data_IF_925910425833
#
_entry.id   IF_925910425833
#
_cell.length_a   1.000
_cell.length_b   1.000
_cell.length_c   1.000
_cell.angle_alpha   90.00
_cell.angle_beta   90.00
_cell.angle_gamma   90.00
#
_symmetry.space_group_name_H-M   'P 1'
#
loop_
_entity.id
_entity.type
_entity.pdbx_description
1 polymer ?
#
# COMPACT_ATOMS: atom_id res chain seq x y z
N UNK A 1 25.49 -9.44 -6.74
CA UNK A 1 24.85 -8.99 -7.77
C UNK A 1 24.59 -10.12 -8.63
N UNK A 2 25.12 -11.29 -8.41
CA UNK A 2 25.25 -12.57 -9.16
C UNK A 2 23.88 -13.31 -8.23
N UNK A 3 23.54 -13.28 -6.91
CA UNK A 3 22.41 -13.97 -6.49
C UNK A 3 21.36 -13.00 -6.75
N UNK A 4 21.45 -11.73 -7.37
CA UNK A 4 20.13 -11.02 -8.20
C UNK A 4 19.31 -10.97 -9.38
N UNK A 5 20.65 -11.57 -9.94
CA UNK A 5 20.34 -11.96 -11.22
C UNK A 5 19.65 -13.71 -11.32
N UNK A 6 20.84 -14.37 -10.54
CA UNK A 6 20.00 -15.67 -10.84
C UNK A 6 18.45 -15.66 -9.95
N UNK A 7 18.43 -14.83 -9.32
CA UNK A 7 17.34 -15.04 -8.36
C UNK A 7 16.11 -14.04 -9.83
N UNK A 8 16.61 -13.45 -10.53
CA UNK A 8 15.29 -12.78 -11.23
C UNK A 8 15.39 -13.77 -12.99
N UNK A 9 16.67 -14.46 -13.08
CA UNK A 9 16.08 -15.43 -13.49
C UNK A 9 15.23 -16.76 -13.24
N UNK A 10 15.13 -17.10 -12.08
CA UNK A 10 14.53 -18.11 -11.78
C UNK A 10 13.27 -17.67 -12.13
N UNK A 11 13.03 -16.37 -11.52
CA UNK A 11 11.39 -15.40 -11.76
C UNK A 11 11.00 -15.44 -13.19
N UNK A 12 12.12 -15.16 -14.11
CA UNK A 12 12.07 -15.76 -15.77
C UNK A 12 11.60 -16.85 -16.43
N UNK A 13 12.04 -18.01 -15.86
CA UNK A 13 12.15 -19.97 -15.61
C UNK A 13 10.73 -19.67 -15.22
N UNK A 14 10.37 -19.84 -14.26
CA UNK A 14 8.61 -19.49 -13.39
C UNK A 14 7.59 -18.79 -14.91
N UNK A 15 7.89 -18.21 -14.92
CA UNK A 15 6.85 -17.01 -15.81
C UNK A 15 6.56 -18.39 -16.89
N UNK A 16 7.50 -18.72 -17.22
CA UNK A 16 7.28 -20.07 -18.55
C UNK A 16 6.52 -21.46 -17.68
N UNK A 17 6.13 -21.33 -16.56
CA UNK A 17 5.36 -22.64 -16.19
C UNK A 17 4.24 -22.34 -16.63
N UNK A 18 3.45 -23.38 -16.61
CA UNK A 18 1.83 -23.29 -16.86
C UNK A 18 0.65 -22.89 -15.78
N UNK A 19 -0.24 -22.34 -16.38
CA UNK A 19 -1.63 -21.89 -15.23
C UNK A 19 -1.78 -23.03 -14.86
N UNK A 20 -2.45 -23.25 -13.50
CA UNK A 20 -2.92 -23.89 -13.34
C UNK A 20 -4.25 -24.41 -13.66
N UNK A 21 -4.67 -25.94 -14.21
CA UNK A 21 -6.11 -25.86 -14.85
C UNK A 21 -7.22 -24.89 -14.92
N UNK A 22 -8.44 -24.75 -15.35
CA UNK A 22 -9.29 -24.00 -14.55
C UNK A 22 -10.07 -24.68 -13.89
N UNK A 23 -10.57 -26.03 -13.62
CA UNK A 23 -11.04 -26.72 -12.18
C UNK A 23 -10.31 -27.45 -11.57
N UNK A 24 -8.81 -26.39 -11.10
CA UNK A 24 -8.34 -26.84 -9.92
C UNK A 24 -9.20 -26.13 -8.90
N UNK A 25 -8.70 -27.41 -8.07
CA UNK A 25 -9.47 -27.10 -6.05
C UNK A 25 -8.36 -25.48 -6.08
N UNK A 26 -9.46 -24.81 -5.37
CA UNK A 26 -9.35 -23.46 -4.38
C UNK A 26 -7.82 -23.51 -3.68
N UNK A 27 -7.70 -24.52 -2.85
CA UNK A 27 -6.62 -24.80 -2.68
C UNK A 27 -5.23 -24.56 -3.62
N UNK A 28 -5.28 -25.73 -4.69
CA UNK A 28 -4.01 -25.51 -5.47
C UNK A 28 -3.92 -24.35 -6.09
N UNK A 29 -5.49 -23.50 -6.99
CA UNK A 29 -5.27 -22.07 -7.35
C UNK A 29 -4.67 -21.64 -6.15
N UNK A 30 -4.69 -21.41 -5.07
CA UNK A 30 -4.25 -20.72 -3.66
C UNK A 30 -2.58 -20.92 -4.03
N UNK A 31 -1.70 -22.12 -3.51
CA UNK A 31 -0.92 -22.54 -3.73
C UNK A 31 -0.24 -21.46 -5.18
N UNK A 32 -0.72 -21.29 -6.30
CA UNK A 32 -0.29 -20.88 -7.28
C UNK A 32 -0.17 -19.12 -7.07
N UNK A 33 -0.72 -19.30 -7.18
CA UNK A 33 -1.36 -17.24 -6.19
C UNK A 33 -0.50 -17.10 -5.41
N UNK A 34 0.41 -17.91 -4.12
CA UNK A 34 1.34 -17.78 -3.13
C UNK A 34 2.07 -17.49 -4.01
N UNK A 35 3.04 -18.78 -4.67
CA UNK A 35 3.78 -18.62 -5.28
C UNK A 35 3.95 -17.10 -6.04
N UNK A 36 3.26 -16.77 -6.68
CA UNK A 36 3.07 -15.85 -7.53
C UNK A 36 3.54 -14.46 -7.04
N UNK A 37 2.64 -14.06 -5.73
CA UNK A 37 2.71 -13.30 -4.81
C UNK A 37 4.17 -12.77 -4.06
N UNK A 38 4.63 -14.26 -4.10
CA UNK A 38 6.43 -14.13 -3.53
C UNK A 38 7.31 -13.26 -4.32
N UNK A 39 7.18 -14.03 -5.50
CA UNK A 39 7.97 -13.42 -6.99
C UNK A 39 7.26 -11.45 -6.99
N UNK A 40 6.20 -11.32 -6.36
CA UNK A 40 6.04 -9.95 -6.86
C UNK A 40 6.36 -9.70 -5.48
N UNK A 41 6.21 -9.83 -4.38
CA UNK A 41 7.29 -9.19 -3.23
C UNK A 41 8.60 -9.05 -3.67
N UNK A 42 9.39 -10.08 -4.18
CA UNK A 42 10.80 -10.11 -4.65
C UNK A 42 11.12 -9.09 -5.53
N UNK A 43 9.79 -8.78 -6.59
CA UNK A 43 10.49 -7.80 -7.17
C UNK A 43 10.51 -6.57 -7.43
N UNK A 44 8.81 -6.33 -5.86
CA UNK A 44 8.94 -5.07 -5.40
C UNK A 44 9.79 -4.51 -4.87
N UNK A 45 10.55 -5.48 -4.57
CA UNK A 45 12.04 -5.18 -3.56
C UNK A 45 13.00 -4.67 -4.54
N UNK A 46 13.00 -5.56 -4.97
CA UNK A 46 14.66 -5.08 -6.26
C UNK A 46 14.37 -4.07 -6.68
N UNK A 47 12.70 -3.46 -7.11
CA UNK A 47 12.68 -2.03 -7.66
C UNK A 47 12.97 -1.08 -6.66
N UNK A 48 12.81 -1.15 -5.23
CA UNK A 48 13.10 -0.26 -4.39
C UNK A 48 14.47 -0.31 -4.50
N UNK A 49 15.55 -1.21 -4.44
CA UNK A 49 16.72 -0.84 -4.20
C UNK A 49 17.99 -0.82 -5.42
N UNK A 50 16.92 -0.67 -6.73
CA UNK A 50 17.99 -0.02 -7.95
C UNK A 50 17.71 1.60 -7.46
N UNK A 51 19.08 2.19 -7.29
CA UNK A 51 19.56 3.34 -7.57
C UNK A 51 19.78 3.88 -9.09
N UNK A 52 19.67 4.89 -9.49
CA UNK A 52 19.60 5.58 -10.55
C UNK A 52 21.00 5.79 -11.36
N UNK A 53 21.90 6.13 -10.51
CA UNK A 53 23.46 5.86 -10.56
C UNK A 53 24.18 6.06 -8.80
N UNK A 54 25.73 5.93 -9.28
CA UNK A 54 26.45 5.39 -7.80
C UNK A 54 26.12 6.43 -6.90
N UNK A 55 26.16 8.18 -7.25
CA UNK A 55 25.73 9.37 -6.52
C UNK A 55 24.70 9.04 -5.71
N UNK A 56 23.46 8.47 -6.41
CA UNK A 56 22.29 8.35 -5.04
C UNK A 56 22.51 6.84 -4.70
N UNK A 57 23.03 5.65 -5.17
CA UNK A 57 23.34 4.63 -4.22
C UNK A 57 24.27 5.05 -2.68
N UNK A 58 24.89 5.60 -2.76
CA UNK A 58 26.25 6.05 -2.24
C UNK A 58 25.66 7.31 -1.08
N UNK A 59 24.73 8.45 -1.49
CA UNK A 59 24.66 9.36 -0.49
C UNK A 59 22.56 9.73 -0.29
N UNK A 60 22.07 8.78 -1.10
CA UNK A 60 20.97 8.33 -0.73
C UNK A 60 20.00 9.75 -1.47
N UNK A 61 18.75 9.96 -1.50
CA UNK A 61 17.70 10.66 -1.96
C UNK A 61 18.01 12.08 -1.48
N UNK A 62 17.66 13.37 -2.26
CA UNK A 62 16.84 14.56 -1.75
C UNK A 62 15.81 14.33 -1.27
N UNK A 63 15.30 15.25 -0.06
CA UNK A 63 13.83 14.94 0.36
C UNK A 63 12.66 14.90 -0.28
N UNK A 64 12.59 15.48 -1.58
CA UNK A 64 11.62 15.60 -2.14
C UNK A 64 11.52 14.10 -2.82
N UNK A 65 12.42 13.62 -2.94
CA UNK A 65 12.97 12.24 -4.43
C UNK A 65 12.51 10.74 -3.15
N UNK A 66 13.13 11.17 -1.70
CA UNK A 66 12.89 10.10 -0.35
C UNK A 66 11.23 10.17 0.15
N UNK A 67 10.48 11.10 -0.29
CA UNK A 67 9.34 10.86 0.25
C UNK A 67 8.29 9.98 -0.99
N UNK A 68 9.06 9.80 -1.81
CA UNK A 68 8.55 8.71 -3.19
C UNK A 68 9.08 7.16 -2.76
N UNK A 69 10.19 7.27 -2.82
CA UNK A 69 11.07 6.13 -2.42
C UNK A 69 10.51 5.34 -0.77
N UNK A 70 10.14 6.48 -0.28
CA UNK A 70 9.60 6.27 1.26
C UNK A 70 7.99 5.48 1.28
N UNK A 71 7.27 5.60 0.51
CA UNK A 71 6.18 5.21 -0.40
C UNK A 71 6.02 4.03 -0.84
N UNK A 72 7.59 3.37 -1.50
CA UNK A 72 7.97 2.05 -2.48
C UNK A 72 8.23 1.17 -1.34
N UNK A 73 8.89 1.52 -0.25
CA UNK A 73 9.09 1.04 1.01
C UNK A 73 8.00 1.15 1.81
N UNK A 74 7.30 1.69 1.91
CA UNK A 74 6.42 0.96 2.54
C UNK A 74 5.17 0.43 1.75
N UNK A 75 5.46 0.44 0.32
CA UNK A 75 4.50 -0.94 -0.14
C UNK A 75 4.95 -2.22 -0.17
N UNK A 76 6.64 -2.39 0.14
CA UNK A 76 7.02 -3.65 0.23
C UNK A 76 6.80 -4.16 1.72
N UNK A 77 6.63 -3.50 2.71
CA UNK A 77 5.99 -3.81 4.34
C UNK A 77 4.73 -4.00 4.23
N UNK A 78 4.03 -3.47 3.42
CA UNK A 78 2.74 -3.33 3.55
C UNK A 78 2.03 -4.67 2.71
N UNK A 79 2.80 -5.16 1.17
CA UNK A 79 2.49 -6.40 0.57
C UNK A 79 3.26 -7.66 1.09
N UNK A 80 3.89 -7.11 1.73
CA UNK A 80 4.48 -8.64 2.95
C UNK A 80 3.65 -8.78 4.17
N UNK A 81 3.03 -7.65 4.47
CA UNK A 81 1.87 -8.53 5.89
C UNK A 81 0.57 -8.75 4.87
N UNK A 82 0.55 -8.31 3.93
CA UNK A 82 -0.78 -8.75 3.14
C UNK A 82 -0.23 -9.88 2.41
N UNK A 83 0.73 -10.41 1.93
CA UNK A 83 0.92 -11.80 1.54
C UNK A 83 1.00 -13.00 2.73
N UNK A 84 1.43 -12.55 3.96
CA UNK A 84 1.62 -12.92 5.08
C UNK A 84 0.11 -13.58 5.44
N UNK A 85 -0.78 -12.56 5.62
CA UNK A 85 -2.04 -12.93 6.06
C UNK A 85 -3.02 -13.84 4.95
N UNK A 86 -2.79 -13.62 3.65
CA UNK A 86 -3.10 -14.52 2.54
C UNK A 86 -2.71 -16.11 3.11
N UNK A 87 -1.19 -16.06 3.18
CA UNK A 87 -0.44 -17.35 3.70
C UNK A 87 -1.15 -18.15 4.83
N UNK A 88 -1.15 -17.10 6.04
CA UNK A 88 -2.43 -18.05 7.28
C UNK A 88 -3.61 -17.68 7.08
N UNK A 89 -4.15 -17.70 5.69
CA UNK A 89 -5.69 -17.81 5.64
C UNK A 89 -6.40 -16.91 6.53
N UNK A 90 -5.51 -15.79 7.07
CA UNK A 90 -6.46 -14.87 7.69
C UNK A 90 -7.37 -13.50 6.67
N UNK A 91 -8.47 -14.15 5.90
CA UNK A 91 -8.58 -12.71 5.11
C UNK A 91 -9.50 -11.48 5.56
N UNK A 92 -9.36 -11.24 6.63
CA UNK A 92 -9.97 -10.30 6.95
C UNK A 92 -9.14 -9.10 7.54
N UNK A 93 -7.89 -9.81 7.64
CA UNK A 93 -7.00 -9.07 8.00
C UNK A 93 -6.10 -8.64 6.66
N UNK A 94 -5.89 -9.59 5.24
CA UNK A 94 -5.96 -9.28 4.06
C UNK A 94 -6.45 -8.23 3.62
N UNK A 95 -7.89 -8.19 3.80
CA UNK A 95 -8.56 -6.83 3.66
C UNK A 95 -7.98 -5.49 4.30
N UNK A 96 -7.51 -5.50 5.00
CA UNK A 96 -7.19 -4.30 6.38
C UNK A 96 -6.34 -4.15 5.37
N UNK A 97 -5.30 -4.76 4.96
CA UNK A 97 -4.01 -4.73 4.27
C UNK A 97 -3.96 -3.83 3.07
N UNK A 98 -4.80 -4.65 2.21
CA UNK A 98 -5.64 -4.07 0.55
C UNK A 98 -6.09 -2.89 0.47
N UNK A 99 -6.48 -2.34 1.58
CA UNK A 99 -6.90 -0.93 1.54
C UNK A 99 -5.72 -0.26 2.11
N UNK A 100 -4.89 -0.75 3.17
CA UNK A 100 -3.73 0.22 3.25
C UNK A 100 -2.60 0.18 1.73
N UNK A 101 -2.48 -0.51 1.17
CA UNK A 101 -1.61 -0.41 -0.15
C UNK A 101 -2.25 0.12 -1.06
N UNK A 102 -3.67 0.24 -1.35
CA UNK A 102 -4.04 1.01 -2.64
C UNK A 102 -4.15 2.72 -2.12
N UNK A 103 -3.93 2.66 -0.77
CA UNK A 103 -3.56 4.45 -0.26
C UNK A 103 -2.24 4.43 -0.65
N UNK A 104 -1.20 3.42 -0.23
CA UNK A 104 -0.16 4.17 -0.68
C UNK A 104 0.66 4.29 -2.05
N UNK A 105 -0.41 3.14 -2.65
CA UNK A 105 0.19 2.86 -4.28
C UNK A 105 -0.68 4.37 -4.88
N UNK A 106 -1.64 5.16 -4.54
CA UNK A 106 -2.34 6.34 -5.29
C UNK A 106 -1.76 7.64 -4.94
N UNK A 107 -1.64 7.24 -3.40
CA UNK A 107 -0.51 8.72 -2.98
C UNK A 107 0.99 8.18 -3.81
N UNK A 108 1.26 7.42 -3.64
CA UNK A 108 2.84 7.45 -4.46
C UNK A 108 2.49 7.80 -6.22
N UNK A 109 1.94 7.41 -6.59
CA UNK A 109 1.13 7.35 -8.13
C UNK A 109 1.07 9.40 -8.35
N UNK A 110 0.17 9.79 -7.43
CA UNK A 110 -0.11 11.43 -7.23
C UNK A 110 1.51 11.94 -7.27
N UNK A 111 2.30 11.62 -6.08
CA UNK A 111 3.46 11.96 -5.83
C UNK A 111 4.76 11.93 -7.55
N UNK A 112 4.56 10.73 -8.32
CA UNK A 112 5.40 10.74 -9.59
C UNK A 112 5.76 11.53 -10.15
N UNK A 113 4.11 12.32 -10.51
CA UNK A 113 3.79 13.69 -11.25
C UNK A 113 3.93 14.86 -10.53
N UNK A 114 4.48 14.84 -9.26
CA UNK A 114 4.44 16.02 -8.50
C UNK A 114 5.31 17.17 -8.82
N UNK A 115 4.91 18.53 -8.91
CA UNK A 115 5.22 19.84 -8.45
C UNK A 115 6.15 19.76 -7.23
N UNK A 116 7.31 20.44 -6.91
CA UNK A 116 7.86 20.93 -5.64
C UNK A 116 6.93 21.25 -4.32
N UNK A 117 5.96 22.13 -4.64
CA UNK A 117 5.30 22.60 -3.57
C UNK A 117 4.34 21.04 -3.36
N UNK A 118 3.92 20.20 -3.88
CA UNK A 118 3.48 19.45 -3.39
C UNK A 118 4.19 18.56 -2.51
N UNK A 119 4.74 18.51 -2.28
CA UNK A 119 6.24 18.15 -1.43
C UNK A 119 6.04 18.69 -0.12
N UNK A 120 5.80 19.59 -0.54
CA UNK A 120 5.95 20.77 0.63
C UNK A 120 4.66 20.71 1.59
N UNK A 121 3.38 20.62 0.83
CA UNK A 121 1.80 20.40 1.26
C UNK A 121 2.11 19.21 1.44
N UNK A 122 2.74 17.86 1.25
CA UNK A 122 2.62 16.68 1.82
C UNK A 122 3.20 16.71 2.92
N UNK A 123 4.32 17.39 3.36
CA UNK A 123 5.23 16.83 4.45
C UNK A 123 4.20 18.12 5.85
N UNK A 124 3.41 19.04 5.14
CA UNK A 124 3.12 19.98 6.38
C UNK A 124 1.58 19.08 6.53
N UNK A 125 0.84 18.77 5.31
CA UNK A 125 -0.51 18.06 6.10
C UNK A 125 -0.28 16.96 6.77
N UNK A 126 1.19 16.08 7.05
CA UNK A 126 1.41 14.86 7.60
C UNK A 126 1.29 15.10 9.25
N UNK A 127 1.69 16.38 9.45
CA UNK A 127 1.58 17.02 11.10
C UNK A 127 0.18 17.35 11.52
N UNK A 128 -0.90 16.84 10.97
CA UNK A 128 -2.36 17.37 11.77
C UNK A 128 -2.01 16.96 12.93
N UNK A 129 -2.21 15.81 13.44
CA UNK A 129 -2.05 15.31 15.08
C UNK A 129 -1.15 15.95 15.99
N UNK A 130 0.09 16.07 14.90
CA UNK A 130 1.13 16.65 16.06
C UNK A 130 0.61 18.39 16.94
N UNK A 131 0.07 19.02 15.46
CA UNK A 131 -0.81 20.41 15.77
C UNK A 131 -1.57 20.36 17.08
N UNK A 132 -3.04 19.08 17.20
CA UNK A 132 -3.83 18.82 17.60
C UNK A 132 -3.58 18.49 19.08
N UNK A 133 -2.10 17.29 19.14
CA UNK A 133 -1.46 17.66 20.50
C UNK A 133 -0.92 18.50 21.06
N UNK A 134 -0.41 19.37 20.63
CA UNK A 134 0.58 20.64 20.91
C UNK A 134 -0.89 21.47 21.73
N UNK A 135 -1.58 21.37 20.55
CA UNK A 135 -2.81 22.60 21.24
C UNK A 135 -3.28 21.99 22.36
N UNK A 136 -3.58 20.53 22.63
CA UNK A 136 -4.24 19.82 23.75
C UNK A 136 -3.25 20.09 24.94
N UNK A 137 -1.99 19.70 25.05
CA UNK A 137 -1.28 20.38 25.82
C UNK A 137 -0.70 21.34 26.14
N UNK A 138 -1.13 22.33 25.46
CA UNK A 138 -1.24 24.17 25.89
C UNK A 138 -2.50 23.78 26.94
N UNK A 139 -3.87 23.54 26.71
CA UNK A 139 -4.92 23.40 27.32
C UNK A 139 -4.28 22.93 29.09
N UNK A 140 -4.10 21.99 28.75
CA UNK A 140 -3.63 21.09 29.90
C UNK A 140 -2.50 21.59 30.97
N UNK A 141 -1.38 22.42 30.30
CA UNK A 141 -0.47 23.19 31.04
C UNK A 141 -1.19 24.43 31.57
N UNK A 142 -2.36 25.06 30.71
CA UNK A 142 -3.25 26.06 31.93
C UNK A 142 -3.60 25.27 33.29
N UNK A 143 -3.67 24.50 32.99
CA UNK A 143 -4.68 23.45 34.15
C UNK A 143 -4.08 23.42 35.49
N UNK A 144 -3.00 22.29 34.52
CA UNK A 144 -1.90 21.77 35.60
C UNK A 144 -0.45 21.90 35.19
N UNK A 145 0.47 21.16 35.90
CA UNK A 145 2.03 20.86 35.48
C UNK A 145 1.67 19.91 34.59
N UNK A 146 2.52 20.33 33.39
CA UNK A 146 3.13 18.87 32.68
C UNK A 146 3.41 17.77 33.15
N UNK A 147 3.04 16.60 32.81
CA UNK A 147 4.00 15.51 33.61
C UNK A 147 5.09 14.96 32.52
N UNK A 148 6.55 14.35 32.62
CA UNK A 148 6.93 13.86 32.24
C UNK A 148 6.99 13.29 30.36
N UNK A 149 6.33 12.97 30.81
CA UNK A 149 5.51 11.82 29.38
C UNK A 149 4.83 12.99 28.65
N UNK A 150 4.67 14.03 28.87
CA UNK A 150 4.05 14.99 28.19
C UNK A 150 5.13 15.91 27.63
N UNK A 151 5.94 16.34 28.36
CA UNK A 151 7.07 17.27 27.95
C UNK A 151 8.06 16.37 27.18
N UNK A 152 8.41 15.02 27.40
CA UNK A 152 8.96 14.26 26.14
C UNK A 152 8.08 14.37 24.70
N UNK A 153 6.90 13.98 24.67
CA UNK A 153 5.86 14.69 23.68
C UNK A 153 6.16 15.61 22.82
N UNK A 154 6.35 16.86 23.27
CA UNK A 154 6.44 18.10 23.27
C UNK A 154 7.77 18.44 22.46
N UNK A 155 8.90 17.93 23.27
CA UNK A 155 10.44 17.59 22.90
C UNK A 155 10.44 16.82 21.73
N UNK A 156 9.95 15.63 20.99
CA UNK A 156 9.42 14.85 20.02
C UNK A 156 8.90 15.31 18.90
N UNK A 157 7.90 16.30 19.47
CA UNK A 157 7.04 16.93 18.05
C UNK A 157 8.05 17.95 17.70
N UNK A 158 8.67 18.86 18.49
CA UNK A 158 9.49 20.24 18.22
C UNK A 158 10.90 19.87 17.20
N UNK A 159 11.39 18.81 17.93
CA UNK A 159 12.56 18.32 17.27
C UNK A 159 12.25 17.65 15.33
N UNK A 160 11.37 16.92 15.21
CA UNK A 160 10.68 16.62 13.98
C UNK A 160 10.48 17.65 13.20
N UNK A 161 9.70 18.78 13.55
CA UNK A 161 9.58 19.94 12.92
C UNK A 161 10.33 20.65 12.98
N UNK A 162 11.65 20.45 13.42
CA UNK A 162 13.03 21.47 13.23
C UNK A 162 13.68 20.89 12.05
N UNK A 163 13.87 19.58 12.26
CA UNK A 163 14.43 18.40 11.16
C UNK A 163 13.39 18.69 9.45
N UNK A 164 12.35 18.73 9.55
CA UNK A 164 11.67 19.35 8.34
C UNK A 164 11.85 20.60 8.15
N UNK A 165 12.19 21.88 8.63
CA UNK A 165 12.22 23.26 9.03
C UNK A 165 10.32 23.65 8.50
N UNK A 166 9.68 23.22 9.21
CA UNK A 166 8.47 23.37 9.78
C UNK A 166 8.27 24.72 11.08
N UNK A 167 7.99 25.54 10.75
CA UNK A 167 8.17 26.35 11.84
C UNK A 167 7.15 26.10 12.80
N UNK A 168 6.94 26.14 13.86
CA UNK A 168 5.54 26.42 15.15
C UNK A 168 4.54 27.09 14.49
N UNK A 169 4.80 28.53 14.70
CA UNK A 169 3.94 29.54 13.34
C UNK A 169 3.50 28.82 12.47
N UNK A 170 4.26 28.46 11.49
CA UNK A 170 3.74 28.09 9.98
C UNK A 170 2.66 26.67 10.57
N UNK A 171 3.66 25.88 11.24
CA UNK A 171 1.97 24.53 11.85
C UNK A 171 0.58 24.81 12.30
N UNK A 172 0.77 26.15 13.12
CA UNK A 172 -0.41 26.65 13.96
C UNK A 172 -1.08 27.50 12.99
N UNK A 173 -0.66 28.16 12.23
CA UNK A 173 -1.20 28.24 10.95
C UNK A 173 -2.18 27.66 9.76
N UNK A 174 -1.70 26.81 10.01
CA UNK A 174 -1.93 26.17 8.77
C UNK A 174 -3.63 25.37 9.07
N UNK A 175 -4.36 25.81 7.96
CA UNK A 175 -6.29 25.02 8.34
C UNK A 175 -6.04 23.90 7.17
N UNK A 176 -5.23 23.95 6.32
CA UNK A 176 -5.39 22.94 5.05
C UNK A 176 -4.70 22.08 5.35
N UNK A 177 -5.22 20.76 5.95
CA UNK A 177 -4.96 19.14 6.17
C UNK A 177 -4.60 18.01 5.00
N UNK A 178 -5.78 18.56 3.53
CA UNK A 178 -5.26 17.98 2.52
C UNK A 178 -4.45 18.32 1.55
N UNK A 179 -4.04 16.70 0.89
CA UNK A 179 -2.79 16.97 0.61
C UNK A 179 -3.30 18.04 -0.82
N UNK A 180 -2.28 18.81 -1.36
CA UNK A 180 -2.79 20.35 -2.25
C UNK A 180 -4.22 20.75 -1.96
N UNK A 181 -4.76 20.72 -1.50
CA UNK A 181 -6.19 20.43 -0.60
C UNK A 181 -7.18 19.78 -1.91
N UNK A 182 -6.60 18.65 -1.87
CA UNK A 182 -7.30 17.54 -2.43
C UNK A 182 -7.49 16.53 -1.55
N UNK A 183 -8.97 16.18 -1.76
CA UNK A 183 -9.11 14.60 -0.61
C UNK A 183 -9.00 13.63 -1.71
N UNK A 184 -9.18 12.58 -1.07
CA UNK A 184 -8.85 11.46 -2.23
C UNK A 184 -9.60 11.10 -2.70
N UNK A 185 -11.20 11.53 -2.98
CA UNK A 185 -11.68 11.24 -4.50
C UNK A 185 -11.17 12.36 -5.41
N UNK A 186 -10.51 13.41 -5.27
CA UNK A 186 -10.34 14.47 -6.14
C UNK A 186 -8.58 14.06 -6.37
N UNK A 187 -7.81 13.02 -5.58
CA UNK A 187 -6.67 12.76 -6.19
C UNK A 187 -6.69 11.79 -7.32
N UNK A 188 -7.82 10.62 -6.59
CA UNK A 188 -8.17 9.72 -8.16
C UNK A 188 -8.87 10.63 -9.55
N UNK A 189 -9.50 11.57 -9.30
CA UNK A 189 -9.70 12.45 -10.37
C UNK A 189 -8.58 12.36 -11.24
N UNK A 190 -7.52 13.31 -10.57
CA UNK A 190 -6.39 14.27 -10.95
C UNK A 190 -5.53 12.68 -11.76
N UNK A 191 -5.56 11.42 -11.22
CA UNK A 191 -5.00 10.24 -11.61
C UNK A 191 -6.11 9.60 -12.69
N UNK A 192 -6.96 9.94 -12.98
CA UNK A 192 -8.23 9.29 -13.89
C UNK A 192 -8.46 8.25 -13.66
N UNK A 193 -8.55 7.67 -12.33
CA UNK A 193 -9.21 6.64 -11.62
C UNK A 193 -9.90 6.87 -10.77
N UNK A 194 -11.11 7.75 -10.82
CA UNK A 194 -12.79 8.19 -10.25
C UNK A 194 -13.70 6.93 -9.97
N UNK A 195 -13.34 6.31 -11.21
CA UNK A 195 -13.95 5.00 -10.79
C UNK A 195 -13.66 4.23 -10.06
N UNK A 196 -12.41 3.98 -9.14
CA UNK A 196 -11.87 3.02 -7.95
C UNK A 196 -12.55 3.34 -6.59
N UNK A 197 -13.21 4.42 -6.51
CA UNK A 197 -12.88 5.47 -5.72
C UNK A 197 -14.38 4.77 -4.85
N UNK A 198 -15.68 3.98 -5.14
CA UNK A 198 -16.45 3.37 -4.07
C UNK A 198 -16.09 1.60 -3.89
N UNK A 199 -15.09 1.33 -4.94
CA UNK A 199 -14.69 -0.31 -4.67
C UNK A 199 -13.49 -0.60 -3.66
N UNK A 200 -13.12 0.83 -3.67
CA UNK A 200 -10.91 0.98 -2.79
C UNK A 200 -11.55 1.62 -1.87
N UNK A 201 -12.28 2.99 -1.58
CA UNK A 201 -12.16 3.35 -0.18
C UNK A 201 -13.58 3.22 0.26
N UNK A 202 -14.49 3.47 -0.60
CA UNK A 202 -16.08 2.93 0.03
C UNK A 202 -16.31 1.48 0.72
N UNK A 203 -16.35 0.82 0.06
CA UNK A 203 -16.25 -0.68 0.28
C UNK A 203 -14.96 -0.98 1.06
N UNK A 204 -13.78 -0.67 0.53
CA UNK A 204 -12.47 -0.94 2.11
C UNK A 204 -12.62 -0.29 3.56
N UNK A 205 -13.26 1.06 3.47
CA UNK A 205 -13.26 1.22 4.44
C UNK A 205 -14.39 0.90 5.43
N UNK A 206 -14.94 -0.67 5.13
CA UNK A 206 -16.00 -1.43 6.04
C UNK A 206 -14.96 -1.91 6.95
N UNK A 207 -13.97 -2.58 6.20
CA UNK A 207 -12.83 -3.32 6.91
C UNK A 207 -12.04 -3.01 7.79
N UNK A 208 -12.03 -1.64 7.86
CA UNK A 208 -11.08 -0.65 8.80
C UNK A 208 -12.13 -0.21 9.88
N UNK A 209 -13.46 0.41 9.82
CA UNK A 209 -13.73 0.55 10.90
C UNK A 209 -15.19 0.15 11.29
N UNK A 210 -15.30 -1.69 11.22
CA UNK A 210 -16.16 -2.51 11.49
C UNK A 210 -17.43 -2.39 11.53
N UNK A 211 -17.92 -1.74 10.23
CA UNK A 211 -19.14 -1.54 9.72
C UNK A 211 -20.42 -2.56 9.93
N UNK A 212 -21.51 -2.52 10.10
CA UNK A 212 -22.35 -3.49 9.47
C UNK A 212 -22.11 -4.57 8.36
N UNK A 213 -22.02 -3.70 7.61
CA UNK A 213 -21.57 -4.36 6.39
C UNK A 213 -20.28 -5.57 6.56
N UNK A 214 -19.15 -5.48 7.21
CA UNK A 214 -18.46 -6.25 7.47
C UNK A 214 -18.36 -7.19 8.42
N UNK A 215 -19.41 -7.12 9.65
CA UNK A 215 -19.50 -7.85 10.61
C UNK A 215 -20.50 -8.27 10.53
N UNK A 216 -21.40 -8.02 9.27
CA UNK A 216 -22.35 -9.34 8.63
C UNK A 216 -22.00 -10.36 8.14
N UNK A 217 -20.56 -10.31 7.34
CA UNK A 217 -20.15 -11.23 6.36
C UNK A 217 -19.12 -12.23 6.88
N UNK A 218 -18.52 -11.26 8.21
CA UNK A 218 -17.17 -12.15 8.56
C UNK A 218 -16.92 -12.44 9.82
N UNK A 219 -17.82 -11.68 10.49
CA UNK A 219 -17.69 -11.71 12.24
C UNK A 219 -19.36 -12.09 12.87
N UNK A 220 -20.05 -12.58 12.28
CA UNK A 220 -21.69 -12.95 12.73
C UNK A 220 -22.06 -14.23 11.33
N UNK A 221 -22.97 -15.10 11.85
CA UNK A 221 -23.18 -16.31 11.76
C UNK A 221 -24.99 -15.80 11.67
N UNK A 222 -25.64 -15.84 10.90
CA UNK A 222 -27.12 -15.45 11.11
C UNK A 222 -27.94 -16.82 10.54
N UNK A 223 -28.54 -16.99 12.34
CA UNK A 223 -29.52 -18.36 12.89
C UNK A 223 -31.08 -17.61 12.69
N UNK A 224 -31.73 -17.81 11.98
CA UNK A 224 -33.26 -17.10 11.77
C UNK A 224 -32.96 -15.62 12.07
N UNK A 225 -33.85 -15.34 12.87
CA UNK A 225 -33.53 -13.78 13.25
C UNK A 225 -32.96 -13.32 13.99
N UNK A 226 -31.58 -14.23 14.41
CA UNK A 226 -30.34 -13.89 15.22
C UNK A 226 -29.11 -14.17 14.73
N UNK A 227 -28.33 -13.43 15.33
CA UNK A 227 -26.48 -13.71 14.77
C UNK A 227 -25.94 -13.89 16.38
N UNK A 228 -24.99 -15.40 15.32
CA UNK A 228 -24.02 -15.66 16.65
C UNK A 228 -22.58 -15.02 15.99
N UNK A 229 -21.20 -14.93 17.00
CA UNK A 229 -20.27 -14.20 16.88
C UNK A 229 -19.72 -15.54 16.28
N UNK A 230 -19.10 -15.14 15.42
CA UNK A 230 -18.11 -15.57 14.07
C UNK A 230 -16.48 -15.32 14.76
N UNK A 231 -15.71 -16.11 15.00
CA UNK A 231 -14.22 -16.33 15.50
C UNK A 231 -13.05 -16.42 14.78
N UNK A 232 -13.87 -17.39 13.75
CA UNK A 232 -12.90 -18.01 12.86
C UNK A 232 -12.40 -17.15 11.39
N UNK A 233 -11.36 -16.99 10.94
CA UNK A 233 -11.12 -16.30 9.83
C UNK A 233 -11.35 -16.91 8.30
N UNK A 234 -11.80 -16.51 7.21
CA UNK A 234 -12.48 -16.72 6.30
C UNK A 234 -11.37 -17.28 5.01
N UNK A 235 -11.38 -17.84 4.33
CA UNK A 235 -10.52 -18.69 3.32
C UNK A 235 -9.69 -17.30 2.94
N UNK A 236 -9.16 -17.54 2.27
CA UNK A 236 -7.86 -16.51 1.29
C UNK A 236 -8.93 -16.79 -0.55
N UNK A 237 -9.15 -15.53 -0.82
CA UNK A 237 -10.01 -15.60 -2.13
C UNK A 237 -8.54 -14.61 -3.48
N UNK A 238 -8.65 -15.28 -4.33
CA UNK A 238 -7.67 -14.67 -5.32
C UNK A 238 -8.23 -13.71 -6.27
N UNK A 239 -9.66 -13.17 -6.26
CA UNK A 239 -10.46 -11.94 -6.30
C UNK A 239 -9.75 -10.65 -5.64
N UNK A 240 -8.83 -11.21 -4.33
CA UNK A 240 -7.68 -9.81 -3.91
C UNK A 240 -6.82 -10.08 -4.01
N UNK A 241 -5.99 -11.28 -4.02
CA UNK A 241 -4.89 -11.72 -3.95
C UNK A 241 -4.12 -10.91 -5.03
N UNK A 242 -5.09 -10.97 -6.35
CA UNK A 242 -4.34 -10.64 -7.98
C UNK A 242 -4.47 -9.45 -8.05
N UNK A 243 -5.84 -8.61 -7.76
CA UNK A 243 -5.60 -7.36 -8.24
C UNK A 243 -4.92 -6.49 -7.19
N UNK A 244 -4.66 -6.74 -6.28
CA UNK A 244 -3.70 -6.19 -5.38
C UNK A 244 -2.16 -6.52 -5.70
N UNK A 245 -1.91 -7.96 -6.62
CA UNK A 245 -0.60 -8.17 -6.70
C UNK A 245 -0.33 -7.33 -7.91
N UNK A 246 -1.41 -7.45 -8.88
CA UNK A 246 -0.88 -6.59 -9.84
C UNK A 246 -1.11 -4.62 -10.01
N UNK A 247 -1.48 -4.33 -8.95
CA UNK A 247 -1.82 -3.22 -9.06
C UNK A 247 -0.14 -2.53 -8.26
N UNK A 248 0.29 -3.70 -7.22
CA UNK A 248 1.58 -3.33 -6.60
C UNK A 248 2.72 -3.66 -7.47
N UNK A 249 2.65 -4.57 -8.30
CA UNK A 249 3.93 -4.50 -9.75
C UNK A 249 4.00 -3.61 -10.59
N UNK A 250 2.60 -2.79 -10.85
CA UNK A 250 2.50 -1.85 -11.55
C UNK A 250 3.16 -0.61 -11.10
N UNK A 251 2.68 -0.26 -9.94
CA UNK A 251 3.26 0.81 -9.36
C UNK A 251 5.04 0.90 -8.84
N UNK A 252 5.19 -0.53 -8.80
CA UNK A 252 6.84 -0.70 -9.31
C UNK A 252 7.71 -0.73 -10.51
N UNK A 253 6.98 -0.72 -11.14
CA UNK A 253 7.13 -0.16 -12.54
C UNK A 253 7.23 1.22 -12.86
N UNK A 254 6.20 1.44 -12.26
CA UNK A 254 5.96 2.85 -12.53
C UNK A 254 7.26 4.01 -11.85
N UNK A 255 7.66 3.69 -10.42
CA UNK A 255 8.54 3.84 -9.59
C UNK A 255 9.75 3.66 -10.46
N UNK A 256 9.85 2.69 -11.20
CA UNK A 256 11.48 2.36 -11.96
C UNK A 256 11.81 3.46 -12.90
N UNK A 257 10.82 3.61 -13.72
CA UNK A 257 10.36 4.50 -14.50
C UNK A 257 10.63 5.71 -14.16
N UNK A 258 10.44 6.19 -12.66
CA UNK A 258 10.21 7.59 -12.63
C UNK A 258 11.50 7.80 -12.14
N UNK A 259 12.09 6.72 -11.37
CA UNK A 259 13.71 7.12 -10.86
C UNK A 259 14.94 6.60 -11.85
N UNK A 260 14.44 6.33 -13.08
CA UNK A 260 15.36 6.08 -14.12
C UNK A 260 16.25 4.93 -13.46
N UNK A 261 15.95 3.89 -12.76
CA UNK A 261 16.64 3.26 -12.52
C UNK A 261 17.00 1.62 -13.15
N UNK A 262 16.61 1.52 -14.36
CA UNK A 262 16.31 0.33 -15.13
C UNK A 262 16.51 0.54 -16.05
N UNK A 263 17.74 1.42 -16.76
CA UNK A 263 17.66 1.59 -17.63
C UNK A 263 17.79 0.82 -19.37
N UNK A 264 17.83 -0.53 -19.32
CA UNK A 264 18.00 -1.87 -20.23
C UNK A 264 16.33 -2.02 -19.98
N UNK A 265 15.71 -1.79 -19.20
CA UNK A 265 14.10 -2.54 -19.00
C UNK A 265 14.81 -3.77 -18.15
N UNK A 266 15.72 -4.50 -17.98
CA UNK A 266 14.99 -5.62 -17.83
C UNK A 266 14.35 -6.31 -16.42
N UNK A 267 14.45 -5.45 -15.48
CA UNK A 267 13.57 -5.87 -14.64
C UNK A 267 12.13 -5.15 -14.60
N UNK A 268 11.55 -4.35 -15.48
CA UNK A 268 10.36 -4.00 -16.01
C UNK A 268 10.21 -4.61 -16.97
N UNK A 269 11.01 -5.44 -17.90
CA UNK A 269 10.41 -6.32 -18.57
C UNK A 269 9.73 -7.73 -17.76
N UNK A 270 10.35 -8.25 -16.94
CA UNK A 270 9.86 -9.29 -15.81
C UNK A 270 8.78 -8.89 -15.34
N UNK A 271 8.68 -7.60 -14.72
CA UNK A 271 7.45 -7.04 -14.25
C UNK A 271 6.16 -7.29 -15.17
N UNK A 272 6.07 -6.43 -16.11
CA UNK A 272 4.96 -7.02 -17.12
C UNK A 272 4.67 -8.13 -17.43
N UNK A 273 6.17 -9.08 -17.55
CA UNK A 273 5.38 -10.39 -17.90
C UNK A 273 4.28 -11.04 -17.13
N UNK A 274 4.73 -10.58 -15.49
CA UNK A 274 3.96 -11.16 -14.50
C UNK A 274 3.06 -10.52 -14.55
N UNK A 275 3.00 -9.35 -14.84
CA UNK A 275 1.57 -8.17 -14.62
C UNK A 275 1.02 -9.33 -15.50
N UNK A 276 1.07 -9.67 -17.14
CA UNK A 276 0.58 -10.04 -17.78
C UNK A 276 -0.11 -11.38 -17.31
N UNK A 277 0.78 -12.48 -16.82
CA UNK A 277 0.25 -13.74 -16.34
C UNK A 277 -0.42 -13.36 -15.08
N UNK A 278 -0.56 -12.46 -13.99
CA UNK A 278 -1.61 -12.27 -13.03
C UNK A 278 -3.07 -12.64 -13.79
N UNK A 279 -2.75 -11.60 -14.41
CA UNK A 279 -4.13 -10.92 -15.20
C UNK A 279 -5.04 -11.92 -16.14
N UNK A 280 -4.12 -12.86 -16.58
CA UNK A 280 -4.76 -13.77 -17.25
C UNK A 280 -5.10 -15.35 -16.21
N UNK A 281 -4.59 -15.33 -15.53
CA UNK A 281 -5.24 -16.16 -14.16
C UNK A 281 -6.18 -15.36 -13.12
N UNK A 282 -5.97 -14.20 -13.42
CA UNK A 282 -7.63 -13.35 -12.41
C UNK A 282 -8.71 -13.75 -13.77
N UNK A 283 -8.89 -13.30 -14.89
CA UNK A 283 -9.32 -13.87 -15.56
C UNK A 283 -10.47 -15.00 -15.77
N UNK A 284 -9.21 -16.09 -15.31
CA UNK A 284 -9.72 -17.79 -15.77
C UNK A 284 -10.09 -17.91 -14.10
N UNK A 285 -10.00 -17.53 -13.13
CA UNK A 285 -10.22 -17.83 -11.48
C UNK A 285 -12.03 -16.92 -11.98
N UNK A 286 -12.20 -15.93 -12.50
CA UNK A 286 -13.64 -14.82 -12.51
C UNK A 286 -14.37 -16.18 -13.58
N UNK A 287 -13.98 -16.48 -14.88
CA UNK A 287 -14.76 -17.26 -15.98
C UNK A 287 -15.23 -18.49 -14.99
N UNK A 288 -14.40 -19.05 -14.51
CA UNK A 288 -14.62 -20.79 -13.62
C UNK A 288 -15.39 -20.61 -12.91
N UNK A 289 -15.85 -19.55 -11.66
CA UNK A 289 -16.58 -19.55 -10.48
C UNK A 289 -18.26 -18.89 -11.41
N UNK A 290 -17.88 -18.35 -12.19
CA UNK A 290 -19.32 -17.36 -12.47
C UNK A 290 -20.01 -18.68 -14.04
N UNK A 291 -19.42 -20.08 -14.29
CA UNK A 291 -20.07 -20.67 -15.10
C UNK A 291 -21.17 -21.68 -14.57
N UNK A 292 -20.98 -21.78 -12.88
CA UNK A 292 -21.55 -23.12 -12.38
C UNK A 292 -22.82 -22.23 -11.85
N UNK A 293 -23.48 -21.79 -12.36
CA UNK A 293 -24.61 -20.87 -12.17
C UNK A 293 -25.81 -21.36 -13.19
#
# INVERSE_FOLDING_TARGET
MEEIINNLDSVKSWLSNPLPPQRSSDDDYMRYVMEMMSYAHYLITVSASMAPNQVVAERGYTKNRAIVVGHIVRLIKLYHSFTTHIGKRELQIAYIMSRLIYECIIKMEYLLSAKRSTFKSFILSSYRSEKETLENLDRIKSQRPLMNIEKVIIKKIKSRLRKDRISLRQLKANKNWKLDGKDFKQILVSLKKEVDYPFLFGQGSSFIHGNWYEMSIFNLTKKGRYYLPDIDFSDPDPRIALPVTIASLQSANDFLTWNKSDPEKYVRSIIQNLVGKTKVLYHQYCEGKYTDV
#
